data_IF_885106808944
#
_entry.id   IF_885106808944
#
_cell.length_a   1.000
_cell.length_b   1.000
_cell.length_c   1.000
_cell.angle_alpha   90.00
_cell.angle_beta   90.00
_cell.angle_gamma   90.00
#
_symmetry.space_group_name_H-M   'P 1'
#
loop_
_entity.id
_entity.type
_entity.pdbx_description
1 polymer ?
#
# COMPACT_ATOMS: atom_id res chain seq x y z
N UNK A 1 15.35 -41.44 28.56
CA UNK A 1 14.71 -40.74 28.09
C UNK A 1 13.76 -40.14 28.82
N UNK A 2 13.42 -38.85 28.82
CA UNK A 2 12.65 -37.99 29.72
C UNK A 2 11.53 -37.71 29.37
N UNK A 3 10.56 -37.22 30.16
CA UNK A 3 9.12 -36.67 30.07
C UNK A 3 9.49 -35.27 29.06
N UNK A 4 10.64 -34.03 29.73
CA UNK A 4 10.89 -32.98 29.38
C UNK A 4 11.65 -32.82 27.51
N UNK A 5 12.20 -33.89 27.41
CA UNK A 5 12.59 -34.34 26.03
C UNK A 5 10.98 -34.34 24.96
N UNK A 6 10.13 -35.47 25.31
CA UNK A 6 8.69 -35.35 24.96
C UNK A 6 8.14 -34.14 24.68
N UNK A 7 8.03 -33.31 25.22
CA UNK A 7 7.56 -31.50 25.22
C UNK A 7 8.56 -31.18 24.55
N UNK A 8 9.49 -31.13 24.34
CA UNK A 8 10.34 -30.10 23.53
C UNK A 8 10.67 -30.60 21.82
N UNK A 9 10.13 -31.87 21.74
CA UNK A 9 9.91 -32.74 20.25
C UNK A 9 8.26 -31.85 20.04
N UNK A 10 7.71 -31.95 21.11
CA UNK A 10 6.56 -31.78 20.35
C UNK A 10 5.89 -30.25 20.07
N UNK A 11 6.99 -29.70 21.14
CA UNK A 11 6.62 -27.88 20.68
C UNK A 11 7.45 -27.51 19.24
N UNK A 12 8.76 -28.14 18.61
CA UNK A 12 9.17 -28.43 17.47
C UNK A 12 8.96 -28.75 16.40
N UNK A 13 7.94 -30.48 16.31
CA UNK A 13 7.32 -30.21 15.57
C UNK A 13 5.55 -29.38 14.92
N UNK A 14 5.62 -28.87 16.40
CA UNK A 14 4.24 -27.71 15.98
C UNK A 14 4.98 -26.25 15.44
N UNK A 15 5.94 -25.85 15.81
CA UNK A 15 6.91 -24.97 15.26
C UNK A 15 6.56 -25.15 13.34
N UNK A 16 7.15 -26.46 12.84
CA UNK A 16 7.37 -26.55 11.84
C UNK A 16 6.03 -27.04 11.01
N UNK A 17 4.99 -27.53 11.56
CA UNK A 17 3.80 -27.62 11.20
C UNK A 17 2.81 -26.43 10.76
N UNK A 18 3.12 -24.69 11.65
CA UNK A 18 3.12 -23.37 10.94
C UNK A 18 4.20 -22.89 10.58
N UNK A 19 4.29 -23.30 9.45
CA UNK A 19 5.46 -23.27 8.72
C UNK A 19 6.98 -21.94 9.54
N UNK A 20 7.29 -22.29 11.04
CA UNK A 20 8.26 -21.41 11.21
C UNK A 20 9.67 -22.77 11.04
N UNK A 21 9.82 -22.41 10.18
CA UNK A 21 11.24 -23.56 10.05
C UNK A 21 13.16 -23.00 10.44
N UNK A 22 13.35 -23.44 11.25
CA UNK A 22 15.17 -23.42 11.60
C UNK A 22 16.11 -23.41 10.26
N UNK A 23 17.53 -22.98 10.28
CA UNK A 23 18.07 -23.39 9.40
C UNK A 23 18.38 -21.72 8.53
N UNK A 24 19.58 -21.61 7.88
CA UNK A 24 20.41 -20.61 7.01
C UNK A 24 19.62 -20.68 5.49
N UNK A 25 19.03 -19.92 4.64
CA UNK A 25 18.90 -19.89 2.97
C UNK A 25 20.49 -20.04 2.57
N UNK A 26 20.43 -20.53 1.62
CA UNK A 26 21.67 -20.41 0.97
C UNK A 26 21.10 -21.26 -0.20
N UNK A 27 22.04 -20.29 -1.62
CA UNK A 27 21.56 -20.02 -3.27
C UNK A 27 21.18 -21.09 -3.69
N UNK A 28 20.31 -21.60 -4.50
CA UNK A 28 20.55 -23.34 -4.91
C UNK A 28 21.67 -23.27 -6.19
N UNK A 29 22.18 -24.37 -6.12
CA UNK A 29 23.26 -24.65 -7.33
C UNK A 29 22.88 -23.96 -8.53
N UNK A 30 23.50 -23.78 -9.62
CA UNK A 30 23.17 -23.09 -11.02
C UNK A 30 21.84 -22.04 -11.06
N UNK A 31 21.28 -21.34 -10.12
CA UNK A 31 20.10 -20.41 -9.79
C UNK A 31 20.71 -19.54 -8.96
N UNK A 32 19.56 -18.11 -9.47
CA UNK A 32 20.47 -16.74 -9.08
C UNK A 32 19.31 -16.37 -8.42
N UNK A 33 18.30 -16.62 -8.31
CA UNK A 33 17.22 -16.19 -7.35
C UNK A 33 16.90 -16.78 -6.29
N UNK A 34 16.65 -17.93 -6.58
CA UNK A 34 16.05 -19.15 -5.78
C UNK A 34 17.09 -19.95 -4.36
N UNK A 35 16.29 -20.07 -3.61
CA UNK A 35 17.18 -20.40 -2.29
C UNK A 35 17.01 -21.34 -1.55
N UNK A 36 17.06 -22.10 -0.84
CA UNK A 36 16.95 -23.41 0.05
C UNK A 36 17.31 -23.61 1.11
N UNK A 37 16.77 -23.76 2.17
CA UNK A 37 17.50 -24.19 3.16
C UNK A 37 16.48 -25.70 3.53
N UNK A 38 17.59 -26.44 4.79
CA UNK A 38 17.36 -27.51 5.20
C UNK A 38 16.91 -27.38 6.78
N UNK A 39 15.55 -27.63 7.12
CA UNK A 39 15.14 -27.20 8.20
C UNK A 39 15.50 -28.76 8.92
N UNK A 40 16.46 -28.25 10.50
CA UNK A 40 17.60 -29.35 11.37
C UNK A 40 16.62 -29.99 11.72
N UNK A 41 15.19 -29.52 12.28
CA UNK A 41 14.01 -30.24 13.43
C UNK A 41 12.63 -31.03 12.43
N UNK A 42 13.07 -30.82 11.22
CA UNK A 42 12.32 -31.69 10.22
C UNK A 42 12.77 -32.45 9.05
N UNK A 43 14.11 -32.23 8.94
CA UNK A 43 14.79 -32.42 7.52
C UNK A 43 14.17 -32.26 6.75
N UNK A 44 13.34 -31.36 6.09
CA UNK A 44 12.15 -30.19 5.00
C UNK A 44 13.09 -29.24 4.36
N UNK A 45 13.44 -29.75 2.99
CA UNK A 45 13.50 -29.03 2.17
C UNK A 45 12.67 -27.96 2.10
N UNK A 46 13.27 -26.58 2.39
CA UNK A 46 12.59 -25.21 1.88
C UNK A 46 13.06 -24.15 1.18
N UNK A 47 12.24 -23.89 0.13
CA UNK A 47 12.84 -23.00 -0.85
C UNK A 47 12.04 -21.79 -1.18
N UNK A 48 12.59 -20.90 -0.99
CA UNK A 48 11.88 -19.40 -1.54
C UNK A 48 12.81 -18.89 -2.85
N UNK A 49 12.05 -17.87 -3.54
CA UNK A 49 12.04 -16.91 -4.52
C UNK A 49 12.61 -15.88 -4.10
N UNK A 50 13.41 -14.91 -3.88
CA UNK A 50 14.51 -13.53 -3.55
C UNK A 50 14.42 -12.66 -4.98
N UNK A 51 14.00 -12.05 -5.26
CA UNK A 51 14.55 -11.21 -6.46
C UNK A 51 15.04 -9.82 -5.79
N UNK A 52 16.06 -9.15 -6.66
CA UNK A 52 16.49 -8.18 -6.49
C UNK A 52 15.86 -7.21 -8.04
N UNK A 53 15.06 -6.55 -7.64
CA UNK A 53 14.04 -5.63 -8.48
C UNK A 53 15.11 -4.38 -8.55
N UNK A 54 14.90 -4.27 -10.02
CA UNK A 54 15.71 -2.51 -10.35
C UNK A 54 14.63 -1.55 -10.37
N UNK A 55 15.03 -0.60 -11.54
CA UNK A 55 13.86 0.59 -11.30
C UNK A 55 12.75 -0.08 -12.10
N UNK A 56 11.97 1.37 -11.81
CA UNK A 56 10.23 1.31 -12.16
C UNK A 56 10.46 1.83 -13.37
N UNK A 57 9.18 0.93 -14.35
CA UNK A 57 9.13 1.77 -15.51
C UNK A 57 7.67 1.41 -15.93
N UNK A 58 7.05 2.62 -16.35
CA UNK A 58 5.81 2.63 -17.50
C UNK A 58 6.35 1.54 -18.59
N UNK A 59 5.04 0.26 -18.08
CA UNK A 59 5.38 -0.79 -19.41
C UNK A 59 5.11 -0.18 -20.66
N UNK A 60 3.70 1.00 -20.65
CA UNK A 60 2.84 1.35 -22.06
C UNK A 60 2.62 2.48 -21.74
N UNK A 61 2.56 2.77 -23.15
CA UNK A 61 2.19 4.18 -23.16
C UNK A 61 0.77 4.61 -23.13
N UNK A 62 0.38 5.35 -22.12
CA UNK A 62 -0.90 6.44 -21.64
C UNK A 62 -1.50 5.00 -20.89
N UNK A 63 -0.76 4.09 -20.02
CA UNK A 63 -1.40 3.40 -19.57
C UNK A 63 -0.69 3.44 -17.80
N UNK A 64 -1.54 3.19 -16.64
CA UNK A 64 -0.26 3.46 -15.48
C UNK A 64 -0.07 1.95 -14.73
N UNK A 65 -0.06 1.29 -15.54
CA UNK A 65 0.85 0.18 -15.70
C UNK A 65 2.57 -0.02 -15.56
N UNK A 66 3.04 -0.48 -14.39
CA UNK A 66 4.67 -0.26 -14.00
C UNK A 66 5.21 -1.68 -14.27
N UNK A 67 6.36 -2.05 -14.36
CA UNK A 67 7.22 -3.08 -14.47
C UNK A 67 8.55 -2.68 -14.37
N UNK A 68 9.13 -3.57 -12.91
CA UNK A 68 10.11 -3.54 -12.46
C UNK A 68 11.46 -5.15 -12.90
N UNK A 69 12.44 -4.72 -13.14
CA UNK A 69 13.00 -6.23 -13.71
C UNK A 69 13.82 -6.64 -12.54
N UNK A 70 13.83 -8.12 -12.36
CA UNK A 70 14.95 -8.37 -11.40
C UNK A 70 16.49 -8.37 -12.25
N UNK A 71 16.99 -7.73 -11.50
CA UNK A 71 18.52 -7.62 -12.33
C UNK A 71 19.43 -8.68 -12.38
N UNK A 72 19.28 -9.62 -11.13
CA UNK A 72 20.09 -10.55 -11.91
C UNK A 72 19.62 -11.96 -12.39
N UNK A 73 18.08 -12.11 -13.22
CA UNK A 73 17.32 -13.15 -13.53
C UNK A 73 16.36 -12.78 -14.55
N UNK A 74 16.27 -11.25 -14.73
CA UNK A 74 15.08 -10.72 -16.17
C UNK A 74 13.56 -10.88 -15.45
N UNK A 75 13.59 -11.67 -14.28
CA UNK A 75 11.90 -11.63 -13.75
C UNK A 75 11.15 -10.38 -13.66
N UNK A 76 10.36 -10.55 -14.34
CA UNK A 76 9.60 -9.08 -14.33
C UNK A 76 8.21 -8.80 -13.19
N UNK A 77 8.03 -7.76 -12.56
CA UNK A 77 6.99 -7.90 -11.22
C UNK A 77 6.17 -6.57 -12.10
N UNK A 78 4.77 -6.78 -12.26
CA UNK A 78 4.11 -5.95 -12.87
C UNK A 78 3.63 -4.96 -11.46
N UNK A 79 3.45 -3.52 -11.55
CA UNK A 79 2.85 -2.61 -10.55
C UNK A 79 1.87 -1.65 -11.43
N UNK A 80 1.03 -1.30 -10.38
CA UNK A 80 0.17 -0.20 -11.04
C UNK A 80 0.76 1.52 -10.39
N UNK A 81 0.95 2.56 -10.91
CA UNK A 81 1.54 4.21 -10.49
C UNK A 81 1.22 4.85 -11.19
N UNK A 82 -0.14 5.82 -10.80
CA UNK A 82 -0.57 6.78 -11.33
C UNK A 82 0.47 8.20 -11.50
N UNK A 83 0.77 8.66 -12.72
CA UNK A 83 1.77 9.67 -13.16
C UNK A 83 1.39 11.03 -12.02
N UNK A 84 0.65 11.33 -12.49
CA UNK A 84 0.08 12.86 -11.48
C UNK A 84 -1.66 12.53 -11.56
N UNK A 85 -2.67 13.55 -10.88
CA UNK A 85 -4.15 13.27 -10.82
C UNK A 85 -4.18 15.05 -10.98
N UNK A 86 -4.80 15.44 -12.11
CA UNK A 86 -5.46 17.01 -11.84
C UNK A 86 -6.73 17.21 -11.54
N UNK A 87 -7.09 18.10 -11.12
CA UNK A 87 -8.75 18.58 -11.23
C UNK A 87 -9.23 18.78 -12.48
N UNK A 88 -10.56 17.75 -12.13
CA UNK A 88 -10.86 18.38 -13.77
C UNK A 88 -12.51 19.25 -13.73
N UNK A 89 -13.08 18.55 -12.41
CA UNK A 89 -14.15 19.30 -12.16
C UNK A 89 -14.68 19.34 -10.62
N UNK A 90 -15.64 20.05 -10.05
CA UNK A 90 -16.09 19.47 -8.61
C UNK A 90 -17.84 19.34 -9.12
N UNK A 91 -18.52 18.47 -8.68
CA UNK A 91 -19.48 18.00 -8.67
C UNK A 91 -20.75 18.77 -7.68
N UNK A 92 -22.11 18.38 -8.14
CA UNK A 92 -23.39 18.98 -6.95
C UNK A 92 -23.33 18.49 -5.59
N UNK A 93 -22.31 17.89 -5.61
CA UNK A 93 -22.14 17.22 -3.46
C UNK A 93 -20.86 17.97 -3.35
N UNK A 94 -20.16 18.62 -3.92
CA UNK A 94 -18.78 19.38 -3.63
C UNK A 94 -17.85 18.18 -4.01
N UNK A 95 -17.79 17.03 -4.76
CA UNK A 95 -16.64 16.50 -4.30
C UNK A 95 -15.49 16.77 -5.65
N UNK A 96 -14.32 16.50 -4.99
CA UNK A 96 -13.50 16.94 -6.49
C UNK A 96 -13.05 15.92 -7.50
N UNK A 97 -13.54 15.88 -8.48
CA UNK A 97 -13.19 15.17 -9.65
C UNK A 97 -11.70 15.01 -10.48
N UNK A 98 -10.78 14.45 -10.37
CA UNK A 98 -9.66 14.50 -10.58
C UNK A 98 -9.93 13.10 -11.88
N UNK A 99 -8.41 13.70 -13.01
CA UNK A 99 -8.19 12.65 -13.59
C UNK A 99 -6.50 12.37 -13.80
N UNK A 100 -6.24 11.05 -14.19
CA UNK A 100 -4.99 11.03 -14.15
C UNK A 100 -4.34 11.30 -15.84
N UNK A 101 -2.96 12.04 -15.69
CA UNK A 101 -2.85 12.59 -17.10
C UNK A 101 -2.49 12.33 -18.07
N UNK A 102 -1.89 10.45 -17.38
CA UNK A 102 -1.47 9.56 -18.43
C UNK A 102 -2.19 8.67 -18.92
N UNK A 103 -3.28 7.93 -17.99
CA UNK A 103 -4.38 6.90 -18.35
C UNK A 103 -5.55 7.32 -18.22
N UNK A 104 -5.85 8.66 -17.72
CA UNK A 104 -7.09 9.28 -18.07
C UNK A 104 -8.22 8.44 -16.90
N UNK A 105 -7.70 8.04 -16.37
CA UNK A 105 -8.76 7.00 -14.89
C UNK A 105 -8.98 8.10 -14.10
N UNK A 106 -10.45 8.25 -13.56
CA UNK A 106 -11.27 9.36 -12.27
C UNK A 106 -10.55 9.06 -11.81
N UNK A 107 -10.93 9.76 -10.41
CA UNK A 107 -11.37 9.73 -9.18
C UNK A 107 -11.72 10.67 -8.70
N UNK A 108 -12.77 10.35 -7.56
CA UNK A 108 -12.75 11.64 -6.47
C UNK A 108 -12.01 11.74 -5.41
N UNK A 109 -11.18 12.58 -5.11
CA UNK A 109 -10.38 12.98 -4.24
C UNK A 109 -10.59 14.24 -3.31
N UNK A 110 -11.02 14.58 -2.29
CA UNK A 110 -11.42 15.60 -1.43
C UNK A 110 -12.60 16.14 -1.84
N UNK A 111 -13.21 17.59 -1.28
CA UNK A 111 -14.22 18.05 -1.32
C UNK A 111 -13.71 19.26 -1.20
N UNK A 112 -14.53 20.17 -2.05
CA UNK A 112 -14.41 21.89 -2.29
C UNK A 112 -15.83 22.04 -1.74
N UNK A 113 -15.77 22.98 -1.23
CA UNK A 113 -17.20 23.89 -0.70
C UNK A 113 -17.42 25.10 -1.04
N UNK A 114 -18.36 25.95 -1.58
CA UNK A 114 -18.66 26.98 -1.33
C UNK A 114 -18.89 27.44 -0.37
N UNK A 115 -18.30 28.42 0.42
CA UNK A 115 -19.07 28.76 1.97
C UNK A 115 -19.71 30.16 1.95
N UNK A 116 -20.46 30.20 2.40
CA UNK A 116 -20.97 31.22 2.76
C UNK A 116 -21.91 31.41 4.45
N UNK A 117 -21.63 33.02 4.65
CA UNK A 117 -21.51 33.43 6.24
C UNK A 117 -23.29 32.84 6.36
N UNK A 118 -23.76 32.16 6.95
CA UNK A 118 -25.00 31.75 7.61
C UNK A 118 -25.70 32.30 8.70
N UNK A 119 -24.85 32.49 10.06
CA UNK A 119 -24.73 33.22 10.89
C UNK A 119 -23.63 33.64 11.85
N UNK A 120 -24.18 34.44 12.79
CA UNK A 120 -22.96 34.41 13.79
C UNK A 120 -23.34 34.48 15.35
N UNK A 121 -22.36 34.25 15.94
CA UNK A 121 -22.98 33.95 17.68
C UNK A 121 -21.89 35.05 17.62
N UNK A 122 -21.97 35.18 19.49
CA UNK A 122 -20.86 35.96 20.58
C UNK A 122 -19.05 35.56 20.06
N UNK A 123 -18.96 34.13 20.18
CA UNK A 123 -18.05 33.63 19.16
C UNK A 123 -17.19 33.16 18.52
N UNK A 124 -18.50 32.69 17.67
CA UNK A 124 -18.39 31.87 16.28
C UNK A 124 -19.00 32.53 15.28
N UNK A 125 -18.78 32.54 14.02
CA UNK A 125 -19.44 32.92 12.68
C UNK A 125 -19.42 31.46 12.27
N UNK A 126 -20.97 30.98 11.66
CA UNK A 126 -21.76 29.89 11.10
C UNK A 126 -21.52 29.77 9.66
N UNK A 127 -21.10 28.98 8.96
CA UNK A 127 -20.80 28.83 7.46
C UNK A 127 -21.79 27.46 6.91
N UNK A 128 -22.58 28.30 5.99
CA UNK A 128 -23.11 27.03 5.03
C UNK A 128 -22.71 26.55 4.01
N UNK A 129 -22.35 25.77 2.81
CA UNK A 129 -21.76 25.41 1.87
C UNK A 129 -23.42 25.49 1.44
N UNK A 130 -23.06 26.58 -0.22
CA UNK A 130 -24.23 27.08 -1.51
C UNK A 130 -24.41 26.02 -1.88
N UNK A 131 -23.70 24.12 -1.78
CA UNK A 131 -24.21 23.30 -3.36
C UNK A 131 -24.48 22.34 -2.12
N UNK A 132 -24.19 21.88 -1.33
CA UNK A 132 -24.31 20.59 -0.53
C UNK A 132 -25.27 20.76 0.80
N UNK A 133 -25.33 21.90 1.28
CA UNK A 133 -25.56 22.46 2.66
C UNK A 133 -24.89 22.21 3.86
N UNK A 134 -23.63 21.16 3.97
CA UNK A 134 -23.03 21.39 4.53
C UNK A 134 -22.40 22.25 5.67
N UNK A 135 -22.18 22.34 7.00
CA UNK A 135 -22.26 23.51 8.28
C UNK A 135 -20.74 23.17 8.23
N UNK A 136 -20.31 24.43 8.49
CA UNK A 136 -18.70 24.88 9.64
C UNK A 136 -18.80 25.78 10.25
N UNK A 137 -17.79 26.01 11.54
CA UNK A 137 -17.88 27.18 12.36
C UNK A 137 -16.79 27.64 12.32
N UNK A 138 -16.34 28.94 12.71
CA UNK A 138 -15.17 29.60 12.87
C UNK A 138 -14.96 30.11 14.15
N UNK A 139 -14.03 30.14 14.93
CA UNK A 139 -14.19 31.19 16.34
C UNK A 139 -13.76 31.88 15.33
N UNK A 140 -14.48 33.11 16.38
CA UNK A 140 -13.91 34.75 16.04
C UNK A 140 -12.29 35.08 16.66
N UNK A 141 -11.30 35.02 15.91
CA UNK A 141 -10.40 35.73 16.64
C UNK A 141 -10.36 37.10 16.42
N UNK A 142 -10.37 37.13 18.33
CA UNK A 142 -10.01 38.53 19.16
C UNK A 142 -8.52 39.22 18.21
N UNK A 143 -8.34 40.04 17.40
CA UNK A 143 -6.95 40.16 17.81
C UNK A 143 -7.25 41.93 18.98
N UNK A 144 -6.28 41.06 20.15
CA UNK A 144 -5.88 41.96 21.09
C UNK A 144 -4.59 42.44 20.89
#
# INVERSE_FOLDING_TARGET
MGFWDSIKNAAIKAKCGVGIHGGNYKLIDGETCKYSKLCPDCNRTIQKEQHKYGEENYKYDFKCITVKKCIDCGAEQEGERHERFVEIAVDDYCNVKERCVRCFTERVHGKRHNWYLSGSSDTYRHYKCSVCGEEKEERKTSFR
#
